data_IF_985201254314
#
_entry.id   IF_985201254314
#
_cell.length_a   1.000
_cell.length_b   1.000
_cell.length_c   1.000
_cell.angle_alpha   90.00
_cell.angle_beta   90.00
_cell.angle_gamma   90.00
#
_symmetry.space_group_name_H-M   'P 1'
#
loop_
_entity.id
_entity.type
_entity.pdbx_description
1 polymer ?
#
# COMPACT_ATOMS: atom_id res chain seq x y z
N UNK A 1 46.69 10.21 37.26
CA UNK A 1 45.45 11.29 37.00
C UNK A 1 43.84 10.33 36.91
N UNK A 2 43.26 9.62 37.37
CA UNK A 2 42.43 8.45 37.07
C UNK A 2 41.02 9.26 36.85
N UNK A 3 40.43 9.73 35.73
CA UNK A 3 39.42 10.45 35.73
C UNK A 3 38.22 9.29 35.74
N UNK A 4 37.47 9.30 36.57
CA UNK A 4 36.03 8.11 36.43
C UNK A 4 35.61 8.29 35.33
N UNK A 5 34.79 7.08 34.70
CA UNK A 5 34.42 6.62 33.26
C UNK A 5 32.31 6.80 33.96
N UNK A 6 32.23 7.22 35.08
CA UNK A 6 30.98 6.92 35.90
C UNK A 6 30.27 8.56 35.71
N UNK A 7 30.40 9.33 35.75
CA UNK A 7 30.17 10.84 35.34
C UNK A 7 29.16 10.95 34.09
N UNK A 8 29.77 10.45 32.97
CA UNK A 8 29.18 10.90 31.78
C UNK A 8 27.68 10.21 31.26
N UNK A 9 27.07 9.51 32.15
CA UNK A 9 26.15 9.18 32.01
C UNK A 9 24.89 9.94 32.54
N UNK A 10 24.71 10.99 32.92
CA UNK A 10 23.70 11.38 34.27
C UNK A 10 23.77 13.07 33.06
N UNK A 11 24.33 13.32 31.98
CA UNK A 11 24.55 14.65 31.84
C UNK A 11 23.51 14.63 30.50
N UNK A 12 22.77 13.90 29.76
CA UNK A 12 22.21 13.51 28.54
C UNK A 12 20.18 13.68 28.39
N UNK A 13 19.65 13.51 29.76
CA UNK A 13 18.57 13.44 30.18
C UNK A 13 17.40 14.38 30.04
N UNK A 14 17.89 16.07 29.86
CA UNK A 14 17.35 17.13 29.73
C UNK A 14 17.27 17.23 28.82
N UNK A 15 15.75 17.15 28.00
CA UNK A 15 15.21 18.16 26.93
C UNK A 15 15.57 17.68 25.57
N UNK A 16 14.34 16.75 24.86
CA UNK A 16 13.55 17.17 23.87
C UNK A 16 12.16 15.95 23.72
N UNK A 17 11.52 17.17 25.04
CA UNK A 17 10.00 16.09 24.73
C UNK A 17 9.41 16.75 23.52
N UNK A 18 8.70 16.67 22.36
CA UNK A 18 8.08 17.06 21.36
C UNK A 18 8.76 16.63 19.90
N UNK A 19 8.70 15.34 19.92
CA UNK A 19 9.00 15.07 18.31
C UNK A 19 8.70 13.33 18.93
N UNK A 20 8.04 12.66 18.15
CA UNK A 20 7.30 12.55 16.95
C UNK A 20 6.15 11.27 17.49
N UNK A 21 4.86 11.90 17.81
CA UNK A 21 3.89 10.67 18.06
C UNK A 21 3.56 10.36 16.66
N UNK A 22 4.73 9.49 16.01
CA UNK A 22 4.77 8.76 14.68
C UNK A 22 3.74 7.69 15.63
N UNK A 23 2.11 7.17 14.93
CA UNK A 23 1.73 5.64 15.38
C UNK A 23 2.41 4.58 14.72
N UNK A 24 3.19 4.22 14.49
CA UNK A 24 3.92 2.83 14.21
C UNK A 24 2.99 1.90 14.77
N UNK A 25 2.47 1.59 13.64
CA UNK A 25 1.10 0.20 14.02
C UNK A 25 0.15 0.82 14.28
N UNK A 26 -0.75 1.43 13.27
CA UNK A 26 -2.12 1.36 12.71
C UNK A 26 -2.27 -0.11 12.45
N UNK A 27 -3.31 -0.57 12.81
CA UNK A 27 -4.30 -1.85 12.22
C UNK A 27 -4.69 -1.53 11.08
N UNK A 28 -4.24 -2.35 9.76
CA UNK A 28 -5.14 -1.92 8.22
C UNK A 28 -6.76 -2.10 8.53
N UNK A 29 -6.88 -0.63 9.15
CA UNK A 29 -8.56 -0.45 8.60
C UNK A 29 -8.88 1.10 9.44
N UNK A 30 -8.09 1.49 10.62
CA UNK A 30 -8.03 2.34 11.08
C UNK A 30 -7.70 4.15 11.02
N UNK A 31 -6.88 4.18 10.14
CA UNK A 31 -5.77 5.02 9.33
C UNK A 31 -7.13 5.83 8.29
N UNK A 32 -7.84 5.33 7.57
CA UNK A 32 -8.77 5.51 6.50
C UNK A 32 -10.20 6.54 7.48
N UNK A 33 -10.64 6.18 8.29
CA UNK A 33 -11.41 6.45 9.26
C UNK A 33 -10.95 7.89 9.36
N UNK A 34 -10.05 8.57 9.71
CA UNK A 34 -9.62 9.51 10.27
C UNK A 34 -9.30 10.90 8.97
N UNK A 35 -9.68 9.83 7.11
CA UNK A 35 -9.84 10.50 6.19
C UNK A 35 -11.05 11.22 5.81
N UNK A 36 -11.94 10.15 6.32
CA UNK A 36 -13.35 11.08 5.91
C UNK A 36 -14.06 12.37 6.78
N UNK A 37 -13.35 12.24 7.95
CA UNK A 37 -13.43 13.66 8.57
C UNK A 37 -13.12 14.64 8.32
N UNK A 38 -12.09 15.10 7.33
CA UNK A 38 -11.26 15.99 6.96
C UNK A 38 -12.16 16.65 5.73
N UNK A 39 -11.72 18.29 6.23
CA UNK A 39 -12.46 18.90 5.02
C UNK A 39 -11.50 18.27 3.83
N UNK A 40 -12.60 18.68 2.40
CA UNK A 40 -12.24 18.21 0.99
C UNK A 40 -10.69 19.11 1.10
N UNK A 41 -10.23 20.08 0.98
CA UNK A 41 -9.10 20.60 0.85
C UNK A 41 -8.27 20.38 1.85
N UNK A 42 -8.02 19.89 2.78
CA UNK A 42 -7.11 19.51 3.55
C UNK A 42 -7.14 17.78 3.43
N UNK A 43 -8.09 17.20 2.98
CA UNK A 43 -7.67 15.47 2.41
C UNK A 43 -7.25 15.68 1.03
N UNK A 44 -7.32 16.75 -0.05
CA UNK A 44 -6.45 16.34 -1.20
C UNK A 44 -5.11 16.91 -0.95
N UNK A 45 -4.89 18.07 -0.10
CA UNK A 45 -3.34 18.03 0.13
C UNK A 45 -3.25 16.97 1.08
N UNK A 46 -3.70 16.46 1.85
CA UNK A 46 -2.93 15.11 2.59
C UNK A 46 -2.79 14.27 1.29
N UNK A 47 -3.87 13.50 0.93
CA UNK A 47 -3.31 12.70 -0.65
C UNK A 47 -2.21 12.73 -0.92
N UNK A 48 -1.99 14.09 -1.80
CA UNK A 48 -1.25 14.92 -2.48
C UNK A 48 0.37 14.13 -2.17
N UNK A 49 0.85 14.76 -0.83
CA UNK A 49 2.01 14.68 0.13
C UNK A 49 1.97 13.12 -0.18
N UNK A 50 0.93 11.70 0.03
CA UNK A 50 1.35 10.76 -0.09
C UNK A 50 1.95 9.71 -1.45
N UNK A 51 1.77 10.72 -2.53
CA UNK A 51 2.52 10.56 -3.56
C UNK A 51 3.93 10.83 -3.77
N UNK A 52 4.66 9.97 -3.89
CA UNK A 52 6.74 10.48 -4.13
C UNK A 52 7.06 11.53 -5.09
N UNK A 53 5.72 11.84 -6.07
CA UNK A 53 6.10 12.94 -7.04
C UNK A 53 6.73 13.79 -6.69
N UNK A 54 7.68 14.10 -7.27
CA UNK A 54 8.24 15.86 -7.46
C UNK A 54 7.69 16.72 -7.44
N UNK A 55 8.08 18.06 -7.34
CA UNK A 55 7.33 19.81 -8.05
C UNK A 55 7.76 20.05 -9.73
N UNK A 56 8.48 19.16 -9.64
CA UNK A 56 9.53 19.62 -10.90
C UNK A 56 8.16 19.06 -12.21
N UNK A 57 7.08 18.50 -12.24
CA UNK A 57 6.43 18.35 -13.44
C UNK A 57 4.89 18.28 -11.96
N UNK A 58 3.92 18.77 -13.65
CA UNK A 58 2.73 18.29 -13.47
C UNK A 58 2.34 17.52 -13.92
N UNK A 59 1.50 16.30 -13.31
CA UNK A 59 1.11 15.05 -14.08
C UNK A 59 0.09 14.57 -13.91
N UNK A 60 -0.35 14.80 -15.03
CA UNK A 60 -1.79 14.58 -15.57
C UNK A 60 -2.08 13.22 -16.19
N UNK A 61 -1.35 12.14 -16.45
CA UNK A 61 -1.22 10.94 -17.26
C UNK A 61 -1.50 9.48 -16.27
N UNK A 62 -2.23 9.98 -15.42
CA UNK A 62 -2.77 9.03 -14.31
C UNK A 62 -3.50 7.95 -14.71
N UNK A 63 -4.12 7.80 -15.90
CA UNK A 63 -4.98 6.66 -17.07
C UNK A 63 -4.16 5.70 -17.49
N UNK A 64 -2.77 6.45 -17.74
CA UNK A 64 -1.33 5.29 -18.38
C UNK A 64 -0.77 4.47 -17.28
N UNK A 65 -0.01 5.49 -16.22
CA UNK A 65 0.57 4.85 -15.17
C UNK A 65 0.33 6.26 -13.75
N UNK A 66 -0.47 5.31 -13.00
CA UNK A 66 -0.21 5.83 -11.62
C UNK A 66 0.89 5.59 -10.68
N UNK A 67 1.33 6.69 -10.35
CA UNK A 67 2.12 7.01 -9.09
C UNK A 67 1.67 6.04 -7.68
N UNK A 68 2.49 4.93 -7.49
CA UNK A 68 2.13 4.43 -5.86
C UNK A 68 2.32 5.22 -4.95
N UNK A 69 1.43 5.14 -4.06
CA UNK A 69 1.46 6.30 -2.85
C UNK A 69 2.56 5.32 -1.68
N UNK A 70 3.03 6.53 -0.66
CA UNK A 70 4.57 5.96 0.05
C UNK A 70 4.17 4.93 0.73
N UNK A 71 2.69 4.86 1.22
CA UNK A 71 2.68 3.65 2.49
C UNK A 71 2.51 2.02 1.19
N UNK A 72 2.46 2.59 0.24
CA UNK A 72 1.99 0.85 -0.70
C UNK A 72 3.59 1.09 -1.14
N UNK A 73 4.37 2.08 -1.25
CA UNK A 73 5.59 1.53 -1.54
C UNK A 73 6.71 0.51 -0.61
N UNK A 74 6.25 1.31 0.71
CA UNK A 74 6.48 0.80 2.12
C UNK A 74 6.21 -0.56 2.62
N UNK A 75 4.98 -0.67 2.17
CA UNK A 75 4.58 -2.34 2.13
C UNK A 75 4.54 -3.43 1.25
N UNK A 76 4.73 -3.10 -0.05
CA UNK A 76 5.63 -3.84 -0.90
C UNK A 76 7.08 -4.39 -0.43
N UNK A 77 7.87 -3.21 -0.37
CA UNK A 77 9.10 -3.27 0.48
C UNK A 77 9.89 -3.98 1.52
N UNK A 78 8.58 -3.91 2.37
CA UNK A 78 8.76 -4.80 3.69
C UNK A 78 8.39 -5.96 3.54
N UNK A 79 7.16 -6.64 2.82
CA UNK A 79 6.85 -8.00 2.18
C UNK A 79 7.78 -8.44 1.77
N UNK A 80 8.77 -8.08 0.35
CA UNK A 80 9.62 -8.06 -0.21
C UNK A 80 10.83 -8.87 0.58
N UNK A 81 11.15 -7.82 1.85
CA UNK A 81 12.35 -8.25 2.42
C UNK A 81 12.12 -9.31 3.50
N UNK A 82 11.01 -9.57 4.38
CA UNK A 82 10.23 -10.36 4.47
C UNK A 82 10.42 -11.61 3.83
N UNK A 83 9.87 -11.90 2.67
CA UNK A 83 9.98 -13.08 1.91
C UNK A 83 10.94 -14.10 1.80
N UNK A 84 12.06 -13.02 1.57
CA UNK A 84 13.79 -13.14 1.03
C UNK A 84 14.43 -13.58 2.32
N UNK A 85 13.85 -13.21 3.52
CA UNK A 85 14.31 -13.85 4.78
C UNK A 85 14.07 -14.97 5.12
N UNK A 86 13.01 -15.64 4.03
CA UNK A 86 12.77 -17.14 4.46
C UNK A 86 12.93 -18.24 3.02
N UNK A 87 12.94 -17.59 1.99
CA UNK A 87 13.19 -17.89 0.44
C UNK A 87 11.65 -18.35 0.45
N UNK A 88 10.38 -17.43 0.62
CA UNK A 88 8.86 -17.96 0.42
C UNK A 88 7.94 -17.12 -0.42
N UNK A 89 7.46 -17.18 -1.29
CA UNK A 89 6.70 -17.39 -2.42
C UNK A 89 5.19 -16.25 -1.96
N UNK A 90 5.05 -16.29 -0.55
CA UNK A 90 4.07 -15.00 0.10
C UNK A 90 2.27 -15.82 -0.88
N UNK A 91 2.25 -17.05 -1.64
CA UNK A 91 0.61 -16.87 -1.65
C UNK A 91 -0.29 -17.39 -0.75
N UNK A 92 0.18 -17.50 0.15
CA UNK A 92 -1.05 -17.45 1.59
C UNK A 92 -1.52 -16.34 1.84
N UNK A 93 -0.89 -14.94 1.59
CA UNK A 93 -1.02 -13.57 1.73
C UNK A 93 -2.56 -13.49 0.65
N UNK A 94 -2.66 -13.98 -0.64
CA UNK A 94 -3.87 -13.98 -1.64
C UNK A 94 -5.19 -14.15 -1.06
N UNK A 95 -5.42 -15.11 -0.15
CA UNK A 95 -6.72 -15.14 0.48
C UNK A 95 -7.41 -14.31 0.80
N UNK A 96 -6.60 -13.71 2.11
CA UNK A 96 -7.41 -12.45 2.16
C UNK A 96 -7.34 -11.20 1.93
N UNK A 97 -6.33 -11.23 0.62
CA UNK A 97 -6.42 -9.83 -0.45
C UNK A 97 -7.71 -10.15 -1.18
N UNK A 98 -8.02 -11.41 -1.76
CA UNK A 98 -9.11 -12.21 -2.51
C UNK A 98 -10.69 -11.49 -1.56
N UNK A 99 -10.40 -11.59 -0.69
CA UNK A 99 -11.68 -11.18 0.56
C UNK A 99 -12.00 -9.88 0.39
N UNK A 100 -10.57 -8.95 0.44
CA UNK A 100 -11.04 -7.67 0.75
C UNK A 100 -11.75 -7.03 -0.94
N UNK A 101 -10.75 -7.75 -1.89
CA UNK A 101 -11.21 -7.39 -2.97
C UNK A 101 -12.58 -7.10 -3.56
N UNK A 102 -12.86 -8.53 -3.34
CA UNK A 102 -14.23 -9.02 -3.47
C UNK A 102 -15.09 -8.46 -2.95
N UNK A 103 -15.35 -7.67 -1.48
CA UNK A 103 -15.68 -6.99 -0.99
C UNK A 103 -15.65 -5.01 -1.60
N UNK A 104 -14.87 -4.68 -2.15
CA UNK A 104 -14.53 -3.46 -2.74
C UNK A 104 -15.32 -3.63 -4.02
N UNK A 105 -15.32 -4.57 -4.84
CA UNK A 105 -15.95 -4.63 -6.06
C UNK A 105 -17.39 -5.03 -6.17
N UNK A 106 -17.62 -5.57 -5.33
CA UNK A 106 -19.18 -6.15 -4.71
C UNK A 106 -19.64 -7.70 -5.29
N UNK A 107 -18.34 -8.47 -5.00
CA UNK A 107 -18.40 -9.98 -5.84
C UNK A 107 -18.40 -10.56 -4.11
N UNK A 108 -18.06 -12.06 -4.48
CA UNK A 108 -17.80 -13.23 -3.93
C UNK A 108 -16.24 -13.85 -3.91
N UNK A 109 -16.00 -13.63 -2.64
CA UNK A 109 -14.14 -14.04 -2.38
C UNK A 109 -14.11 -15.14 -4.23
N UNK A 110 -14.83 -15.85 -4.20
CA UNK A 110 -14.72 -16.97 -5.67
C UNK A 110 -14.86 -16.91 -6.47
N UNK A 111 -15.24 -15.27 -6.70
CA UNK A 111 -15.29 -14.95 -8.39
C UNK A 111 -14.17 -14.18 -8.75
N UNK A 112 -12.98 -13.69 -7.68
CA UNK A 112 -11.90 -13.07 -7.68
C UNK A 112 -10.90 -14.32 -8.38
N UNK A 113 -10.19 -13.40 -9.70
CA UNK A 113 -8.93 -14.45 -10.11
C UNK A 113 -7.48 -13.33 -9.89
N UNK A 114 -6.43 -13.63 -9.52
CA UNK A 114 -5.48 -12.65 -9.72
C UNK A 114 -4.55 -12.99 -10.77
N UNK A 115 -4.40 -11.75 -12.12
CA UNK A 115 -3.59 -12.35 -12.95
C UNK A 115 -2.58 -11.04 -12.91
N UNK A 116 -1.37 -11.65 -13.97
CA UNK A 116 -0.28 -10.68 -13.80
C UNK A 116 -0.42 -9.01 -14.94
N UNK A 117 -2.34 -8.66 -15.47
CA UNK A 117 -2.13 -7.87 -16.47
C UNK A 117 -3.32 -8.11 -16.84
N UNK A 118 -4.19 -6.30 -16.96
CA UNK A 118 -5.13 -6.39 -17.78
C UNK A 118 -5.50 -7.10 -19.00
N UNK A 119 -4.59 -7.49 -19.88
CA UNK A 119 -4.84 -8.20 -21.12
C UNK A 119 -4.50 -9.53 -20.48
N UNK A 120 -3.88 -10.21 -19.98
CA UNK A 120 -4.12 -11.59 -19.83
C UNK A 120 -5.59 -11.80 -19.09
N UNK A 121 -6.05 -11.50 -17.90
CA UNK A 121 -7.41 -11.20 -17.63
C UNK A 121 -8.47 -11.22 -19.01
N UNK A 122 -8.55 -10.19 -19.51
CA UNK A 122 -9.02 -10.28 -20.73
C UNK A 122 -9.31 -11.89 -21.41
N UNK A 123 -7.90 -11.92 -21.96
CA UNK A 123 -7.65 -12.98 -22.82
C UNK A 123 -7.79 -14.51 -22.14
N UNK A 124 -8.37 -14.54 -20.72
CA UNK A 124 -8.68 -15.99 -20.12
C UNK A 124 -10.31 -15.91 -20.29
N UNK A 125 -11.16 -14.71 -20.30
CA UNK A 125 -12.20 -14.26 -20.38
C UNK A 125 -12.85 -14.52 -22.00
N UNK A 126 -12.58 -14.27 -22.96
CA UNK A 126 -12.35 -14.54 -24.19
C UNK A 126 -11.78 -15.94 -25.14
N UNK A 127 -11.53 -16.34 -24.24
CA UNK A 127 -11.03 -18.23 -24.19
C UNK A 127 -11.60 -18.61 -23.93
N UNK A 128 -12.59 -18.44 -22.94
CA UNK A 128 -13.62 -19.15 -22.25
C UNK A 128 -14.89 -19.14 -22.30
N UNK A 129 -15.38 -18.00 -23.22
CA UNK A 129 -16.95 -17.58 -23.51
C UNK A 129 -16.98 -19.18 -24.57
N UNK A 130 -17.92 -19.60 -24.59
CA UNK A 130 -18.31 -21.21 -25.76
C UNK A 130 -18.70 -20.44 -26.95
N UNK A 131 -17.96 -19.35 -27.58
CA UNK A 131 -18.34 -19.33 -29.21
C UNK A 131 -18.94 -19.93 -29.79
N UNK A 132 -19.80 -20.00 -30.58
CA UNK A 132 -20.40 -21.03 -31.37
C UNK A 132 -20.66 -20.29 -33.09
N UNK A 133 -20.62 -21.23 -34.40
CA UNK A 133 -21.16 -19.79 -35.39
C UNK A 133 -22.04 -19.20 -35.25
N UNK A 134 -21.88 -17.64 -36.01
CA UNK A 134 -22.89 -17.40 -35.63
C UNK A 134 -23.18 -16.30 -35.12
N UNK A 135 -22.24 -16.69 -33.92
CA UNK A 135 -22.00 -15.31 -32.61
C UNK A 135 -21.45 -14.27 -32.87
N UNK A 136 -21.11 -12.90 -31.98
CA UNK A 136 -20.83 -11.98 -32.91
C UNK A 136 -20.12 -11.46 -30.94
N UNK A 137 -19.51 -10.34 -30.86
CA UNK A 137 -18.81 -10.11 -29.62
C UNK A 137 -18.45 -8.65 -29.70
#
# INVERSE_FOLDING_TARGET
MLVERRKFLHQFFGGFVLWSAWPFFSRPGTALGKLDELDEQTLWRVLRRSFPLTRKRIYFNTGGLGPSPSPVLAAVEEKRHELEQISETGHHYFDEVRKKLAAFVGADAGEIAFTRNATEGMNFIARGVPLQPGDEV
#
